data_IF_690418954480
#
_entry.id   IF_690418954480
#
_cell.length_a   1.000
_cell.length_b   1.000
_cell.length_c   1.000
_cell.angle_alpha   90.00
_cell.angle_beta   90.00
_cell.angle_gamma   90.00
#
_symmetry.space_group_name_H-M   'P 1'
#
loop_
_entity.id
_entity.type
_entity.pdbx_description
1 polymer ?
#
# COMPACT_ATOMS: atom_id res chain seq x y z
N UNK A 1 -35.56 -28.73 -7.58
CA UNK A 1 -35.22 -28.25 -9.10
C UNK A 1 -34.20 -26.79 -8.69
N UNK A 2 -32.99 -26.90 -8.28
CA UNK A 2 -32.19 -25.69 -7.56
C UNK A 2 -31.93 -24.68 -8.58
N UNK A 3 -31.84 -23.35 -8.19
CA UNK A 3 -31.82 -22.40 -8.96
C UNK A 3 -30.62 -21.82 -9.71
N UNK A 4 -30.98 -21.64 -10.99
CA UNK A 4 -29.78 -21.39 -12.00
C UNK A 4 -29.11 -19.81 -11.50
N UNK A 5 -27.99 -19.88 -10.84
CA UNK A 5 -27.26 -18.71 -10.26
C UNK A 5 -27.14 -17.77 -11.27
N UNK A 6 -26.76 -16.65 -10.92
CA UNK A 6 -26.36 -15.20 -11.56
C UNK A 6 -25.25 -16.00 -12.16
N UNK A 7 -24.08 -15.77 -13.72
CA UNK A 7 -23.19 -15.68 -13.94
C UNK A 7 -22.24 -14.80 -13.33
N UNK A 8 -21.54 -15.33 -12.34
CA UNK A 8 -20.15 -14.66 -11.53
C UNK A 8 -19.69 -13.53 -12.46
N UNK A 9 -20.40 -12.65 -12.82
CA UNK A 9 -19.39 -11.86 -13.89
C UNK A 9 -17.84 -11.04 -13.27
N UNK A 10 -16.60 -11.68 -13.21
CA UNK A 10 -15.38 -10.99 -12.33
C UNK A 10 -15.30 -9.99 -13.34
N UNK A 11 -15.51 -9.09 -12.12
CA UNK A 11 -14.93 -7.50 -12.09
C UNK A 11 -13.96 -7.27 -12.60
N UNK A 12 -13.00 -7.23 -13.78
CA UNK A 12 -11.61 -6.69 -14.22
C UNK A 12 -11.45 -5.42 -13.83
N UNK A 13 -10.75 -4.80 -12.26
CA UNK A 13 -10.48 -3.80 -12.67
C UNK A 13 -9.26 -3.08 -13.05
N UNK A 14 -8.05 -3.91 -12.66
CA UNK A 14 -7.06 -3.69 -13.77
C UNK A 14 -6.69 -4.87 -14.23
N UNK A 15 -6.37 -3.90 -15.65
CA UNK A 15 -5.85 -4.80 -17.23
C UNK A 15 -4.64 -4.49 -17.54
N UNK A 16 -3.84 -5.54 -17.82
CA UNK A 16 -2.44 -5.98 -18.42
C UNK A 16 -1.59 -4.50 -18.01
N UNK A 17 -1.50 -4.07 -17.07
CA UNK A 17 -0.34 -3.00 -16.46
C UNK A 17 1.24 -3.06 -16.25
N UNK A 18 1.90 -2.72 -16.91
CA UNK A 18 3.38 -2.84 -17.13
C UNK A 18 3.77 -1.68 -16.29
N UNK A 19 4.90 -1.53 -15.94
CA UNK A 19 6.28 -0.11 -15.21
C UNK A 19 7.22 -0.84 -14.26
N UNK A 20 7.88 0.31 -14.06
CA UNK A 20 9.11 0.23 -13.33
C UNK A 20 9.47 1.82 -12.42
N UNK A 21 9.14 1.60 -11.09
CA UNK A 21 9.74 2.81 -10.15
C UNK A 21 10.84 2.73 -10.41
N UNK A 22 11.77 3.90 -10.13
CA UNK A 22 13.34 3.92 -9.85
C UNK A 22 13.50 4.69 -8.65
N UNK A 23 14.31 4.33 -8.05
CA UNK A 23 14.24 4.86 -6.58
C UNK A 23 15.34 6.71 -6.84
N UNK A 24 15.26 7.41 -5.85
CA UNK A 24 15.19 8.61 -5.93
C UNK A 24 14.45 9.41 -6.96
N UNK A 25 13.57 8.85 -7.44
CA UNK A 25 12.71 9.43 -8.68
C UNK A 25 11.27 9.80 -8.28
N UNK A 26 10.69 11.09 -7.88
CA UNK A 26 9.20 11.15 -7.54
C UNK A 26 8.46 10.78 -9.10
N UNK A 27 7.33 9.29 -8.84
CA UNK A 27 6.60 9.27 -9.50
C UNK A 27 4.93 9.28 -9.48
N UNK A 28 4.39 10.04 -10.42
CA UNK A 28 3.10 10.52 -10.25
C UNK A 28 1.98 9.54 -10.99
N UNK A 29 1.05 8.94 -10.40
CA UNK A 29 -0.25 8.14 -11.16
C UNK A 29 -1.33 9.21 -11.50
N UNK A 30 -1.31 9.77 -12.58
CA UNK A 30 -2.49 10.40 -12.83
C UNK A 30 -3.30 10.25 -13.86
N UNK A 31 -5.00 10.26 -13.62
CA UNK A 31 -6.02 10.20 -14.08
C UNK A 31 -7.26 9.92 -13.50
N UNK A 32 -8.22 9.98 -14.83
CA UNK A 32 -9.56 10.23 -13.87
C UNK A 32 -10.53 9.71 -13.23
N UNK A 33 -11.10 10.17 -12.16
CA UNK A 33 -11.96 9.06 -11.39
C UNK A 33 -12.08 8.03 -11.55
N UNK A 34 -12.20 6.51 -11.18
CA UNK A 34 -12.16 5.54 -11.32
C UNK A 34 -11.32 4.41 -12.65
N UNK A 35 -10.47 5.91 -12.65
CA UNK A 35 -9.63 4.47 -13.06
C UNK A 35 -8.83 3.52 -12.67
N UNK A 36 -8.67 3.42 -11.56
CA UNK A 36 -8.06 2.55 -10.84
C UNK A 36 -6.66 2.43 -10.15
N UNK A 37 -6.32 3.63 -10.06
CA UNK A 37 -4.71 4.18 -9.21
C UNK A 37 -5.36 3.76 -8.02
N UNK A 38 -6.17 3.98 -7.28
CA UNK A 38 -5.68 3.73 -6.00
C UNK A 38 -5.72 2.30 -5.62
N UNK A 39 -6.73 1.61 -6.37
CA UNK A 39 -6.48 0.44 -6.11
C UNK A 39 -5.33 -0.32 -7.17
N UNK A 40 -4.74 0.38 -7.83
CA UNK A 40 -3.44 0.23 -8.52
C UNK A 40 -2.42 -0.31 -7.29
N UNK A 41 -2.15 1.27 -6.59
CA UNK A 41 -1.35 1.36 -5.34
C UNK A 41 -1.69 0.86 -4.44
N UNK A 42 -3.19 0.34 -3.71
CA UNK A 42 -3.31 -0.91 -3.06
C UNK A 42 -3.00 -2.25 -3.11
N UNK A 43 -2.96 -2.74 -4.54
CA UNK A 43 -2.28 -3.66 -4.94
C UNK A 43 -0.67 -3.59 -4.51
N UNK A 44 -0.45 -2.81 -5.17
CA UNK A 44 1.10 -2.40 -4.60
C UNK A 44 1.70 -2.35 -3.38
N UNK A 45 0.94 -1.57 -2.80
CA UNK A 45 1.27 -1.84 -1.13
C UNK A 45 0.99 -3.01 -0.41
N UNK A 46 0.05 -4.15 -1.27
CA UNK A 46 -0.34 -5.40 -0.82
C UNK A 46 -1.49 -5.01 0.78
N UNK A 47 -2.15 -4.58 0.39
CA UNK A 47 -3.30 -3.79 1.11
C UNK A 47 -5.01 -4.58 0.92
N UNK A 48 -4.62 -4.91 -0.28
CA UNK A 48 -5.50 -5.42 -1.47
C UNK A 48 -5.96 -6.70 -0.97
N UNK A 49 -6.85 -7.18 0.14
CA UNK A 49 -7.01 -8.43 0.62
C UNK A 49 -8.21 -9.10 -0.37
N UNK A 50 -8.76 -8.76 -0.68
CA UNK A 50 -9.98 -9.46 -1.97
C UNK A 50 -9.69 -9.42 -3.63
N UNK A 51 -9.97 -10.58 -3.88
CA UNK A 51 -10.25 -10.97 -5.28
C UNK A 51 -9.15 -11.31 -5.94
N UNK A 52 -8.88 -11.73 -7.04
CA UNK A 52 -7.06 -12.10 -7.39
C UNK A 52 -6.55 -11.49 -8.24
N UNK A 53 -5.40 -11.39 -7.63
CA UNK A 53 -4.17 -10.82 -8.01
C UNK A 53 -2.98 -11.77 -9.21
N UNK A 54 -3.03 -10.94 -10.18
CA UNK A 54 -2.42 -12.34 -11.18
C UNK A 54 -1.08 -11.33 -11.76
N UNK A 55 0.11 -11.83 -11.60
CA UNK A 55 1.28 -10.79 -12.60
C UNK A 55 2.59 -10.99 -11.51
N UNK A 56 3.49 -10.54 -11.58
CA UNK A 56 4.66 -10.38 -11.56
C UNK A 56 5.52 -8.94 -10.69
N UNK A 57 5.72 -9.29 -9.82
CA UNK A 57 5.93 -7.41 -9.04
C UNK A 57 7.36 -7.83 -8.24
N UNK A 58 8.17 -7.16 -8.47
CA UNK A 58 9.66 -7.29 -7.97
C UNK A 58 9.95 -5.95 -7.21
N UNK A 59 10.58 -5.66 -6.69
CA UNK A 59 11.50 -5.05 -5.52
C UNK A 59 13.20 -5.01 -4.85
N UNK A 60 13.87 -4.33 -5.81
CA UNK A 60 15.05 -4.46 -5.87
C UNK A 60 15.80 -5.34 -6.59
N UNK A 61 14.74 -6.12 -7.51
CA UNK A 61 15.36 -6.86 -8.53
C UNK A 61 14.46 -8.55 -7.81
N UNK A 62 14.20 -8.40 -6.79
CA UNK A 62 13.84 -9.91 -5.97
C UNK A 62 11.91 -9.70 -6.02
N UNK A 63 11.43 -11.04 -6.43
CA UNK A 63 10.13 -11.05 -5.82
C UNK A 63 9.23 -10.58 -4.64
N UNK A 64 7.75 -9.99 -4.97
CA UNK A 64 7.74 -9.29 -3.53
C UNK A 64 7.17 -10.13 -2.71
N UNK A 65 7.89 -9.93 -1.65
CA UNK A 65 7.15 -11.19 -0.30
C UNK A 65 6.44 -9.78 0.43
N UNK A 66 5.13 -10.52 0.89
CA UNK A 66 4.01 -9.77 1.37
C UNK A 66 4.73 -9.42 3.10
N UNK A 67 4.87 -10.13 3.52
CA UNK A 67 5.29 -9.98 5.22
C UNK A 67 6.91 -9.24 4.98
N UNK A 68 7.88 -9.33 4.35
CA UNK A 68 8.81 -8.02 4.43
C UNK A 68 8.79 -6.65 4.10
N UNK A 69 7.42 -6.85 3.00
CA UNK A 69 7.57 -5.95 2.31
C UNK A 69 6.69 -4.94 3.10
N UNK A 70 5.97 -4.84 3.53
CA UNK A 70 4.92 -3.82 4.85
C UNK A 70 5.81 -3.32 6.09
N UNK A 71 7.13 -3.93 6.35
CA UNK A 71 8.23 -3.08 7.09
C UNK A 71 9.20 -2.18 6.32
N UNK A 72 9.31 -2.08 4.85
CA UNK A 72 10.21 -1.33 4.49
C UNK A 72 9.18 -0.53 3.71
N UNK A 73 7.55 -0.35 3.48
CA UNK A 73 6.64 0.50 2.41
C UNK A 73 5.99 1.17 3.29
N UNK A 74 6.37 2.66 3.44
CA UNK A 74 5.27 4.04 4.09
C UNK A 74 4.06 3.89 2.81
N UNK A 75 3.04 3.87 3.45
CA UNK A 75 1.55 3.55 2.71
C UNK A 75 0.94 4.92 2.99
N UNK A 76 0.38 6.04 2.49
CA UNK A 76 -0.11 7.21 3.23
C UNK A 76 -1.64 6.98 2.48
N UNK A 77 -2.69 6.60 3.32
CA UNK A 77 -4.67 6.26 2.35
C UNK A 77 -4.88 7.68 2.11
N UNK A 78 -5.85 7.79 1.17
CA UNK A 78 -6.25 9.11 1.05
C UNK A 78 -7.39 10.21 2.29
N UNK A 79 -7.69 8.94 3.00
CA UNK A 79 -8.12 9.76 4.10
C UNK A 79 -6.98 9.65 5.47
N UNK A 80 -6.51 10.91 6.34
CA UNK A 80 -6.05 10.56 6.92
C UNK A 80 -6.27 10.34 8.67
N UNK A 81 -5.60 9.93 8.93
CA UNK A 81 -6.59 8.98 10.41
C UNK A 81 -5.08 9.49 11.38
N UNK A 82 -5.96 10.57 12.22
CA UNK A 82 -4.77 11.05 13.84
C UNK A 82 -5.85 11.32 14.48
N UNK A 83 -5.57 11.12 16.01
CA UNK A 83 -6.03 11.26 17.05
C UNK A 83 -6.54 13.12 17.23
N UNK A 84 -7.48 13.33 17.89
CA UNK A 84 -7.63 14.63 17.58
C UNK A 84 -7.26 15.24 18.83
N UNK A 85 -6.74 14.42 19.81
CA UNK A 85 -5.91 14.64 21.28
C UNK A 85 -4.71 14.53 21.24
N UNK A 86 -4.36 14.35 20.13
CA UNK A 86 -2.53 14.47 20.07
C UNK A 86 -2.45 15.74 18.92
N UNK A 87 -0.91 16.23 19.76
CA UNK A 87 -0.39 17.02 18.87
C UNK A 87 0.09 16.74 17.95
N UNK A 88 1.22 16.99 16.95
CA UNK A 88 1.34 16.66 15.93
C UNK A 88 2.59 16.03 15.87
N UNK A 89 3.41 16.75 16.91
CA UNK A 89 4.71 16.40 17.49
C UNK A 89 4.30 15.00 18.01
N UNK A 90 3.38 14.85 19.29
CA UNK A 90 3.02 13.52 19.87
C UNK A 90 3.06 12.75 19.13
N UNK A 91 2.24 12.59 18.21
CA UNK A 91 1.77 11.54 16.91
C UNK A 91 2.86 10.89 15.51
N UNK A 92 3.90 12.26 15.47
CA UNK A 92 5.09 11.89 14.70
C UNK A 92 5.92 10.37 15.97
N UNK A 93 6.22 11.55 16.94
CA UNK A 93 7.03 10.55 17.91
C UNK A 93 6.62 9.01 18.32
N UNK A 94 5.19 9.13 18.67
CA UNK A 94 4.54 7.85 18.67
C UNK A 94 4.85 6.68 17.52
N UNK A 95 4.85 7.47 16.43
CA UNK A 95 4.78 6.58 15.29
C UNK A 95 6.41 6.17 15.27
N UNK A 96 7.52 7.07 15.30
CA UNK A 96 8.56 6.63 15.74
C UNK A 96 8.84 5.27 16.57
N UNK A 97 8.59 5.30 17.71
CA UNK A 97 8.80 4.46 18.89
C UNK A 97 7.86 3.57 18.24
N UNK A 98 7.04 3.10 17.79
CA UNK A 98 6.61 2.14 17.45
C UNK A 98 7.26 0.98 16.21
N UNK A 99 7.72 2.35 15.19
CA UNK A 99 8.49 1.24 14.36
C UNK A 99 9.54 1.14 13.95
N UNK A 100 10.56 1.92 15.22
CA UNK A 100 12.27 1.80 15.42
C UNK A 100 12.34 0.63 16.24
N UNK A 101 13.41 0.13 15.55
CA UNK A 101 14.23 -0.80 16.43
C UNK A 101 14.84 -0.61 18.12
N UNK A 102 15.02 -1.19 18.78
CA UNK A 102 15.28 -1.03 20.81
C UNK A 102 16.39 -0.16 20.71
N UNK A 103 17.30 -0.63 19.47
CA UNK A 103 18.71 0.21 19.72
C UNK A 103 18.94 1.50 19.24
N UNK A 104 18.17 2.33 18.57
CA UNK A 104 18.04 3.39 18.44
C UNK A 104 18.19 4.26 19.53
N UNK A 105 19.14 5.09 19.66
CA UNK A 105 19.33 5.87 20.86
C UNK A 105 18.64 6.95 21.19
N UNK A 106 18.11 7.13 22.89
CA UNK A 106 16.74 8.03 22.55
C UNK A 106 16.91 9.24 22.05
N UNK A 107 18.52 10.05 22.01
CA UNK A 107 18.55 11.10 21.39
C UNK A 107 18.25 11.17 20.03
N UNK A 108 18.27 9.71 19.32
CA UNK A 108 18.26 10.08 17.79
C UNK A 108 16.83 9.55 17.51
N UNK A 109 15.72 9.64 18.71
CA UNK A 109 14.39 9.75 18.31
C UNK A 109 13.54 10.54 19.04
N UNK A 110 14.12 11.83 19.27
CA UNK A 110 13.69 12.91 19.69
C UNK A 110 14.04 13.63 18.21
#
# INVERSE_FOLDING_TARGET
>A
MLKQGYPTRRLRLLNNITGALRPGVLSALMGVSGAGKTTLLDVLAGRKTGGYIEGDIRIGGYPKVQETFVRILGYCEQVDIHSPQLTVEESVTYSAWLRLPSHVDEQTRS
#
